data_IF_680012561581
#
_entry.id   IF_680012561581
#
_cell.length_a   1.000
_cell.length_b   1.000
_cell.length_c   1.000
_cell.angle_alpha   90.00
_cell.angle_beta   90.00
_cell.angle_gamma   90.00
#
_symmetry.space_group_name_H-M   'P 1'
#
loop_
_entity.id
_entity.type
_entity.pdbx_description
1 polymer ?
#
# COMPACT_ATOMS: atom_id res chain seq x y z
N UNK A 1 -37.70 -25.80 61.48
CA UNK A 1 -38.37 -24.83 60.19
C UNK A 1 -36.54 -24.08 60.37
N UNK A 2 -36.30 -24.23 58.89
CA UNK A 2 -34.76 -23.43 58.82
C UNK A 2 -34.30 -23.85 57.27
N UNK A 3 -35.24 -22.85 56.17
CA UNK A 3 -34.17 -22.06 54.98
C UNK A 3 -35.30 -21.02 54.35
N UNK A 4 -34.90 -20.21 54.00
CA UNK A 4 -34.26 -19.86 52.50
C UNK A 4 -33.26 -18.76 52.16
N UNK A 5 -31.72 -18.98 52.93
CA UNK A 5 -30.66 -18.41 52.66
C UNK A 5 -29.77 -18.73 51.50
N UNK A 6 -30.06 -19.86 50.53
CA UNK A 6 -29.31 -20.46 50.21
C UNK A 6 -29.80 -19.82 48.72
N UNK A 7 -30.83 -19.51 48.26
CA UNK A 7 -31.88 -19.27 47.32
C UNK A 7 -31.59 -18.01 46.57
N UNK A 8 -31.28 -16.91 47.50
CA UNK A 8 -30.83 -15.48 47.37
C UNK A 8 -29.48 -15.32 46.97
N UNK A 9 -28.59 -15.96 47.41
CA UNK A 9 -26.88 -16.34 47.02
C UNK A 9 -26.67 -16.68 45.61
N UNK A 10 -27.54 -17.64 44.97
CA UNK A 10 -27.29 -18.44 43.52
C UNK A 10 -28.37 -17.39 42.61
N UNK A 11 -29.33 -16.91 43.01
CA UNK A 11 -29.78 -15.63 42.08
C UNK A 11 -28.95 -14.20 41.74
N UNK A 12 -28.06 -13.73 42.99
CA UNK A 12 -27.32 -12.56 43.02
C UNK A 12 -26.44 -12.78 41.87
N UNK A 13 -25.65 -14.41 42.43
CA UNK A 13 -24.46 -15.07 41.84
C UNK A 13 -24.75 -14.90 39.91
N UNK A 14 -25.97 -15.29 39.64
CA UNK A 14 -26.09 -15.62 38.19
C UNK A 14 -26.56 -13.79 37.38
N UNK A 15 -26.88 -12.91 38.38
CA UNK A 15 -27.20 -11.31 37.75
C UNK A 15 -25.77 -10.87 38.10
N UNK A 16 -24.53 -11.15 38.98
CA UNK A 16 -23.61 -10.73 38.69
C UNK A 16 -22.67 -11.36 37.74
N UNK A 17 -22.56 -12.43 37.45
CA UNK A 17 -22.41 -13.01 36.01
C UNK A 17 -23.01 -12.32 34.30
N UNK A 18 -24.12 -12.67 34.58
CA UNK A 18 -24.62 -11.73 33.74
C UNK A 18 -24.47 -9.98 33.02
N UNK A 19 -24.27 -9.64 34.20
CA UNK A 19 -23.81 -7.75 33.97
C UNK A 19 -22.52 -8.33 34.08
N UNK A 20 -21.45 -8.73 34.16
CA UNK A 20 -19.76 -8.94 33.93
C UNK A 20 -19.65 -8.78 32.65
N UNK A 21 -20.44 -10.17 31.91
CA UNK A 21 -21.15 -10.54 30.52
C UNK A 21 -21.39 -9.55 29.45
N UNK A 22 -22.07 -8.55 29.99
CA UNK A 22 -22.92 -7.29 29.26
C UNK A 22 -21.82 -6.55 29.14
N UNK A 23 -21.17 -6.12 30.21
CA UNK A 23 -19.96 -5.25 30.17
C UNK A 23 -19.08 -5.11 29.15
N UNK A 24 -18.40 -6.60 29.47
CA UNK A 24 -17.14 -6.86 28.23
C UNK A 24 -18.01 -6.85 26.36
N UNK A 25 -18.84 -7.59 26.40
CA UNK A 25 -19.54 -7.40 25.22
C UNK A 25 -19.60 -5.85 24.65
N UNK A 26 -19.93 -5.00 25.36
CA UNK A 26 -20.24 -3.76 25.16
C UNK A 26 -18.64 -2.77 24.72
N UNK A 27 -18.12 -3.34 26.03
CA UNK A 27 -16.71 -2.90 25.80
C UNK A 27 -16.04 -3.19 24.36
N UNK A 28 -16.40 -4.37 24.03
CA UNK A 28 -15.29 -4.75 22.30
C UNK A 28 -15.63 -3.92 21.68
N UNK A 29 -17.27 -3.33 21.59
CA UNK A 29 -17.58 -2.71 20.42
C UNK A 29 -17.64 -1.39 20.40
N UNK A 30 -16.88 -0.33 21.56
CA UNK A 30 -16.07 0.56 21.65
C UNK A 30 -14.98 1.11 20.89
N UNK A 31 -14.04 0.36 20.29
CA UNK A 31 -12.92 0.41 19.81
C UNK A 31 -13.01 0.84 18.73
N UNK A 32 -14.15 1.00 17.72
CA UNK A 32 -14.22 1.10 16.49
C UNK A 32 -13.26 0.52 15.65
N UNK A 33 -13.08 -0.79 15.84
CA UNK A 33 -12.37 -1.91 15.08
C UNK A 33 -13.87 -2.49 13.77
N UNK A 34 -13.31 -1.83 12.70
CA UNK A 34 -14.27 -2.59 11.69
C UNK A 34 -13.95 -3.52 10.90
N UNK A 35 -13.89 -4.94 10.47
CA UNK A 35 -13.46 -5.54 9.19
C UNK A 35 -13.12 -4.47 7.98
N UNK A 36 -11.64 -4.62 8.01
CA UNK A 36 -11.07 -3.91 6.97
C UNK A 36 -10.95 -4.69 5.70
N UNK A 37 -11.86 -4.64 5.33
CA UNK A 37 -12.61 -5.64 3.80
C UNK A 37 -13.85 -5.65 3.94
N UNK A 38 -14.51 -5.21 4.13
CA UNK A 38 -16.26 -5.16 4.06
C UNK A 38 -16.44 -4.65 2.91
N UNK A 39 -15.86 -3.31 2.71
CA UNK A 39 -16.40 -2.78 1.63
C UNK A 39 -15.22 -2.89 0.37
N UNK A 40 -15.24 -3.72 -0.10
CA UNK A 40 -15.06 -4.18 -1.80
C UNK A 40 -15.03 -2.97 -3.00
N UNK A 41 -14.45 -1.83 -2.08
CA UNK A 41 -14.01 -0.72 -3.60
C UNK A 41 -13.14 -1.24 -4.09
N UNK A 42 -13.50 -2.24 -5.07
CA UNK A 42 -12.52 -2.74 -6.56
C UNK A 42 -11.89 -0.96 -7.18
N UNK A 43 -10.56 -1.20 -7.52
CA UNK A 43 -10.19 -0.29 -8.09
C UNK A 43 -11.38 1.06 -8.67
N UNK A 44 -11.17 2.00 -8.93
CA UNK A 44 -12.02 2.97 -9.25
C UNK A 44 -12.10 2.24 -10.91
N UNK A 45 -13.53 2.97 -11.25
CA UNK A 45 -13.79 2.58 -12.83
C UNK A 45 -13.52 2.62 -13.63
N UNK A 46 -12.50 3.75 -13.52
CA UNK A 46 -11.76 4.28 -14.57
C UNK A 46 -10.20 3.63 -14.74
N UNK A 47 -9.79 2.92 -13.84
CA UNK A 47 -8.47 2.46 -13.39
C UNK A 47 -9.00 0.86 -13.41
N UNK A 48 -9.83 0.52 -14.11
CA UNK A 48 -10.41 -0.67 -14.35
C UNK A 48 -9.98 -1.71 -15.14
N UNK A 49 -9.57 -0.54 -16.37
CA UNK A 49 -8.58 -1.12 -17.62
C UNK A 49 -7.48 0.02 -17.62
N UNK A 50 -6.44 -0.88 -17.46
CA UNK A 50 -5.15 0.53 -17.44
C UNK A 50 -3.93 -0.31 -18.22
N UNK A 51 -2.93 0.74 -18.60
CA UNK A 51 -1.83 0.14 -19.28
C UNK A 51 -0.39 0.34 -18.38
N UNK A 52 0.51 -0.10 -18.56
CA UNK A 52 1.63 0.06 -17.31
C UNK A 52 2.58 0.48 -18.51
N UNK A 53 3.38 1.51 -18.78
CA UNK A 53 4.48 1.76 -19.23
C UNK A 53 5.74 2.61 -18.65
N UNK A 54 7.13 1.51 -18.37
CA UNK A 54 7.92 1.90 -17.76
C UNK A 54 9.22 2.15 -18.28
N UNK A 55 10.53 3.16 -17.80
CA UNK A 55 11.19 2.69 -19.14
C UNK A 55 12.04 1.58 -18.29
N UNK A 56 13.20 1.44 -19.18
CA UNK A 56 14.12 0.20 -18.93
C UNK A 56 14.79 -0.32 -17.55
N UNK A 57 15.20 0.83 -17.07
CA UNK A 57 15.97 1.02 -15.89
C UNK A 57 14.68 0.37 -14.40
N UNK A 58 13.48 0.56 -14.79
CA UNK A 58 12.24 0.32 -14.15
C UNK A 58 11.81 -1.25 -14.39
N UNK A 59 12.48 -1.74 -15.04
CA UNK A 59 11.71 -3.39 -15.42
C UNK A 59 11.73 -4.09 -13.73
N UNK A 60 12.42 -4.25 -12.69
CA UNK A 60 12.08 -4.49 -11.63
C UNK A 60 10.61 -4.29 -11.14
N UNK A 61 9.94 -2.97 -11.52
CA UNK A 61 9.09 -2.65 -10.67
C UNK A 61 7.79 -3.63 -11.79
N UNK A 62 8.01 -3.64 -13.17
CA UNK A 62 6.87 -3.95 -13.73
C UNK A 62 5.43 -5.10 -13.22
N UNK A 63 6.73 -6.57 -12.82
CA UNK A 63 5.73 -7.75 -12.43
C UNK A 63 5.39 -7.28 -11.03
N UNK A 64 5.88 -6.69 -9.93
CA UNK A 64 5.48 -6.60 -8.68
C UNK A 64 4.10 -5.32 -9.05
N UNK A 65 4.11 -4.12 -9.48
CA UNK A 65 2.94 -3.54 -10.14
C UNK A 65 1.73 -3.89 -10.55
N UNK A 66 2.18 -5.02 -11.44
CA UNK A 66 0.97 -5.59 -12.56
C UNK A 66 0.06 -6.28 -11.75
N UNK A 67 0.73 -7.58 -10.91
CA UNK A 67 0.35 -7.97 -9.46
C UNK A 67 -0.23 -7.92 -8.61
N UNK A 68 -0.46 -6.51 -7.68
CA UNK A 68 -0.76 -5.60 -7.32
C UNK A 68 -2.22 -5.23 -7.62
N UNK A 69 -1.94 -4.62 -9.52
CA UNK A 69 -2.97 -3.58 -9.39
C UNK A 69 -3.85 -4.79 -9.99
N UNK A 70 -3.55 -5.98 -10.21
CA UNK A 70 -4.69 -7.16 -10.66
C UNK A 70 -5.23 -7.55 -9.01
N UNK A 71 -4.43 -8.01 -8.49
CA UNK A 71 -5.14 -8.33 -6.48
C UNK A 71 -6.06 -7.26 -6.67
N UNK A 72 -6.17 -5.94 -6.85
CA UNK A 72 -7.19 -5.22 -6.52
C UNK A 72 -8.24 -5.47 -8.07
N UNK A 73 -8.03 -5.81 -8.65
CA UNK A 73 -9.46 -6.07 -9.75
C UNK A 73 -9.23 -5.32 -10.52
N UNK A 74 -7.68 -4.68 -11.45
CA UNK A 74 -7.36 -4.23 -12.68
C UNK A 74 -6.97 -5.32 -13.39
N UNK A 75 -7.59 -5.07 -14.82
CA UNK A 75 -7.06 -5.68 -15.94
C UNK A 75 -5.75 -4.68 -16.73
N UNK A 76 -4.59 -5.51 -16.61
CA UNK A 76 -3.30 -4.79 -17.07
C UNK A 76 -3.01 -5.26 -18.55
N UNK A 77 -2.53 -4.31 -19.27
CA UNK A 77 -2.31 -4.20 -20.81
C UNK A 77 -2.92 -5.38 -21.77
N UNK A 78 -4.41 -5.35 -21.43
CA UNK A 78 -5.26 -6.03 -21.98
C UNK A 78 -6.15 -4.87 -23.02
N UNK A 79 -6.03 -3.99 -23.10
CA UNK A 79 -6.71 -2.87 -23.55
C UNK A 79 -5.80 -1.55 -24.14
N UNK A 80 -5.57 -1.55 -25.35
CA UNK A 80 -4.58 -0.53 -25.83
C UNK A 80 -5.14 0.36 -25.86
N UNK A 81 -6.52 1.15 -25.15
CA UNK A 81 -7.32 2.24 -25.61
C UNK A 81 -7.41 3.11 -24.21
N UNK A 82 -7.22 2.02 -23.17
CA UNK A 82 -7.10 2.58 -21.62
C UNK A 82 -6.21 3.07 -21.25
N UNK A 83 -6.46 4.32 -20.17
CA UNK A 83 -5.31 4.79 -19.64
C UNK A 83 -3.86 4.25 -19.45
N UNK A 84 -2.85 4.93 -19.30
CA UNK A 84 -1.24 4.47 -19.07
C UNK A 84 -1.01 4.99 -17.79
N UNK A 85 -0.47 4.00 -16.80
CA UNK A 85 0.36 4.65 -15.95
C UNK A 85 1.42 4.69 -16.16
N UNK A 86 2.07 5.60 -16.41
CA UNK A 86 3.32 6.21 -16.97
C UNK A 86 4.76 6.36 -15.90
N UNK A 87 5.91 5.99 -15.72
CA UNK A 87 6.68 5.80 -14.87
C UNK A 87 7.56 7.07 -15.72
N UNK A 88 7.63 8.30 -15.03
CA UNK A 88 8.95 8.91 -15.92
C UNK A 88 10.39 9.40 -15.00
N UNK A 89 9.98 8.82 -13.74
CA UNK A 89 11.00 8.90 -13.22
C UNK A 89 11.76 7.77 -12.64
N UNK A 90 12.47 6.98 -12.20
CA UNK A 90 13.69 5.83 -11.31
C UNK A 90 14.89 6.29 -10.97
N UNK A 91 14.64 6.37 -9.71
CA UNK A 91 16.35 7.03 -9.36
C UNK A 91 16.13 6.08 -8.05
N UNK A 92 17.24 5.12 -8.46
CA UNK A 92 17.63 4.44 -7.37
C UNK A 92 18.90 5.34 -6.99
N UNK A 93 19.45 5.43 -5.62
CA UNK A 93 20.83 6.10 -4.76
C UNK A 93 21.48 5.28 -4.19
N UNK A 94 22.58 5.09 -3.90
CA UNK A 94 23.21 4.33 -2.90
C UNK A 94 24.37 5.21 -1.75
N UNK A 95 23.77 5.57 -0.66
CA UNK A 95 24.70 6.02 -0.11
C UNK A 95 25.62 5.81 1.23
N UNK A 96 26.95 5.68 0.77
CA UNK A 96 27.44 5.31 2.40
C UNK A 96 27.46 6.45 3.79
N UNK A 97 27.12 5.68 4.54
CA UNK A 97 27.15 6.77 5.57
C UNK A 97 28.17 6.19 6.73
N UNK A 98 29.25 7.18 7.33
CA UNK A 98 30.02 6.94 7.87
C UNK A 98 30.04 7.13 9.27
N UNK A 99 29.61 6.56 10.58
CA UNK A 99 29.88 6.83 11.47
C UNK A 99 30.84 6.14 12.27
N UNK A 100 30.82 5.48 13.89
CA UNK A 100 31.10 4.62 14.54
C UNK A 100 31.10 3.12 13.81
N UNK A 101 29.93 2.94 12.99
CA UNK A 101 29.55 1.92 12.06
C UNK A 101 29.84 2.48 10.42
N UNK A 102 29.86 1.73 9.93
CA UNK A 102 29.65 2.01 8.00
C UNK A 102 28.76 1.42 8.11
N UNK A 103 27.53 2.31 7.45
CA UNK A 103 25.81 2.16 7.31
C UNK A 103 26.22 2.29 5.19
N UNK A 104 25.13 1.08 4.44
CA UNK A 104 24.62 1.64 3.21
C UNK A 104 23.47 1.87 3.38
N UNK A 105 23.06 3.14 2.79
CA UNK A 105 21.34 3.42 3.01
C UNK A 105 20.92 3.58 1.32
N UNK A 106 19.80 2.45 0.94
CA UNK A 106 19.42 2.38 -0.13
C UNK A 106 18.08 3.38 -0.66
N UNK A 107 17.82 4.00 -1.40
CA UNK A 107 16.46 4.76 -1.79
C UNK A 107 16.56 4.49 -2.99
N UNK A 108 14.91 4.55 -3.28
CA UNK A 108 14.06 4.35 -4.46
C UNK A 108 13.18 5.41 -4.79
N UNK A 109 13.41 6.26 -5.34
CA UNK A 109 12.35 7.26 -5.88
C UNK A 109 12.25 7.06 -7.19
N UNK A 110 10.40 7.14 -7.19
CA UNK A 110 9.46 6.40 -8.78
C UNK A 110 8.56 7.90 -8.57
N UNK A 111 8.66 8.38 -9.97
CA UNK A 111 8.04 9.42 -10.12
C UNK A 111 7.12 8.97 -11.13
N UNK A 112 5.72 9.19 -11.18
CA UNK A 112 4.40 8.88 -12.14
C UNK A 112 3.44 9.34 -12.60
N UNK A 113 2.85 9.46 -13.61
CA UNK A 113 1.59 9.99 -13.93
C UNK A 113 0.63 9.20 -14.50
N UNK A 114 -0.80 9.43 -14.44
CA UNK A 114 -1.42 8.77 -15.60
C UNK A 114 -1.98 9.39 -16.72
N UNK A 115 -1.62 8.88 -17.83
CA UNK A 115 -1.60 9.62 -19.39
C UNK A 115 -3.02 8.94 -20.22
N UNK A 116 -3.28 9.49 -20.95
CA UNK A 116 -4.59 9.30 -21.51
C UNK A 116 -3.69 8.19 -22.68
N UNK A 117 -4.41 7.26 -23.68
CA UNK A 117 -3.47 6.26 -24.87
C UNK A 117 -3.20 7.11 -25.47
N UNK A 118 -3.00 8.24 -25.45
CA UNK A 118 -3.18 9.01 -26.63
C UNK A 118 -1.82 10.23 -26.24
N UNK A 119 -1.75 10.16 -24.97
CA UNK A 119 -0.23 10.62 -24.07
C UNK A 119 -0.50 12.17 -23.74
N UNK A 120 -1.85 12.23 -23.07
CA UNK A 120 -2.31 13.36 -22.65
C UNK A 120 -2.34 13.41 -21.47
N UNK A 121 -1.57 14.00 -20.43
CA UNK A 121 -1.53 13.29 -18.84
C UNK A 121 -2.90 14.18 -18.29
N UNK A 122 -3.61 12.96 -17.66
CA UNK A 122 -4.89 13.03 -17.04
C UNK A 122 -4.79 13.22 -15.27
N UNK A 123 -3.32 13.17 -15.08
CA UNK A 123 -3.08 13.46 -13.37
C UNK A 123 -1.89 14.43 -13.29
N UNK A 124 -1.58 15.20 -12.67
CA UNK A 124 -0.18 15.46 -12.03
C UNK A 124 1.15 14.48 -11.99
N UNK A 125 2.10 14.55 -11.52
CA UNK A 125 2.84 13.96 -11.23
C UNK A 125 2.90 13.58 -9.36
N UNK A 126 3.55 11.92 -9.36
CA UNK A 126 3.40 11.77 -7.79
C UNK A 126 4.62 10.91 -7.60
N UNK A 127 5.20 10.39 -6.43
CA UNK A 127 6.31 10.40 -6.05
C UNK A 127 6.28 9.26 -5.03
N UNK A 128 6.69 8.34 -5.04
CA UNK A 128 6.98 7.30 -4.22
C UNK A 128 8.11 6.42 -3.56
N UNK A 129 8.28 6.36 -2.57
CA UNK A 129 9.70 6.20 -1.91
C UNK A 129 9.72 5.12 -1.25
N UNK A 130 11.27 4.37 -1.09
CA UNK A 130 11.31 3.29 -0.52
C UNK A 130 12.61 3.46 -0.15
N UNK A 131 13.03 2.85 0.82
CA UNK A 131 14.63 3.31 1.91
C UNK A 131 14.70 1.82 2.66
N UNK A 132 16.02 1.33 2.25
CA UNK A 132 16.60 0.30 3.00
C UNK A 132 17.90 0.63 3.36
N UNK A 133 18.04 -0.07 4.20
CA UNK A 133 19.37 -0.36 4.69
C UNK A 133 20.68 -1.39 5.26
N UNK A 134 21.69 -1.42 5.35
CA UNK A 134 22.49 -2.69 5.55
C UNK A 134 23.83 -2.20 6.44
N UNK A 135 24.61 -2.51 7.25
CA UNK A 135 25.84 -2.61 8.10
C UNK A 135 27.14 -3.30 6.93
N UNK A 136 27.28 -1.87 6.70
CA UNK A 136 28.77 -2.49 5.58
C UNK A 136 30.18 -2.67 6.45
N UNK A 137 30.53 -4.02 5.99
CA UNK A 137 31.67 -5.05 6.67
C UNK A 137 32.66 -5.25 5.40
N UNK A 138 33.88 -4.65 5.11
CA UNK A 138 34.55 -5.52 3.90
C UNK A 138 35.16 -6.44 3.68
N UNK A 139 34.67 -7.06 4.93
CA UNK A 139 35.05 -8.75 5.34
C UNK A 139 34.06 -9.41 4.53
N UNK A 140 33.14 -8.65 3.96
CA UNK A 140 31.78 -9.94 3.54
C UNK A 140 31.34 -9.21 2.58
N UNK A 141 31.96 -9.08 1.28
CA UNK A 141 31.66 -7.67 -0.27
C UNK A 141 30.33 -8.66 -0.68
N UNK A 142 31.18 -10.40 -1.30
CA UNK A 142 30.05 -11.04 -1.99
C UNK A 142 28.85 -11.37 -1.11
N UNK A 143 28.81 -11.65 0.14
CA UNK A 143 27.63 -11.81 0.43
C UNK A 143 26.50 -10.34 0.47
N UNK A 144 27.34 -9.27 0.61
CA UNK A 144 26.57 -7.67 0.53
C UNK A 144 25.72 -7.18 -0.98
N UNK A 145 26.31 -8.20 -1.60
CA UNK A 145 25.78 -8.28 -3.01
C UNK A 145 24.49 -8.34 -3.65
N UNK A 146 24.58 -9.88 -2.59
CA UNK A 146 23.30 -10.29 -2.48
C UNK A 146 22.50 -9.94 -2.13
N UNK A 147 22.60 -9.59 -0.57
CA UNK A 147 21.61 -8.30 0.21
C UNK A 147 21.41 -7.46 -0.40
N UNK A 148 22.21 -6.77 -1.09
CA UNK A 148 21.78 -5.32 -1.77
C UNK A 148 20.96 -5.70 -2.80
N UNK A 149 21.07 -6.50 -3.53
CA UNK A 149 20.00 -6.58 -4.65
C UNK A 149 18.54 -7.30 -4.14
N UNK A 150 18.84 -8.09 -3.19
CA UNK A 150 17.37 -8.30 -2.30
C UNK A 150 17.01 -7.46 -1.69
N UNK A 151 17.26 -6.37 -0.91
CA UNK A 151 17.02 -5.25 -0.57
C UNK A 151 16.00 -4.43 -1.63
N UNK A 152 16.44 -4.32 -3.26
CA UNK A 152 15.78 -3.32 -4.34
C UNK A 152 15.15 -4.33 -4.77
N UNK A 153 14.57 -5.84 -4.21
CA UNK A 153 13.56 -5.81 -4.91
C UNK A 153 12.31 -5.75 -3.95
N UNK A 154 12.80 -5.70 -2.49
CA UNK A 154 12.10 -5.22 -1.49
C UNK A 154 11.79 -4.04 -1.51
N UNK A 155 12.52 -3.08 -2.12
CA UNK A 155 11.94 -1.92 -2.32
C UNK A 155 11.20 -1.75 -3.83
N UNK A 156 11.45 -2.46 -4.70
CA UNK A 156 10.74 -2.36 -5.87
C UNK A 156 9.25 -2.88 -5.68
N UNK A 157 8.77 -4.29 -5.06
CA UNK A 157 7.35 -4.42 -4.06
C UNK A 157 6.67 -3.22 -3.32
N UNK A 158 7.63 -2.49 -2.34
CA UNK A 158 6.99 -1.68 -1.57
C UNK A 158 6.08 -0.13 -2.57
N UNK A 159 7.89 -0.01 -3.11
CA UNK A 159 6.92 0.96 -4.28
C UNK A 159 6.00 0.24 -5.16
N UNK A 160 5.45 -0.75 -5.73
CA UNK A 160 4.41 -0.68 -6.04
C UNK A 160 3.74 -1.20 -5.64
N UNK A 161 3.71 -1.46 -4.41
CA UNK A 161 2.60 -1.59 -3.38
C UNK A 161 1.87 -0.23 -3.22
N UNK A 162 2.77 1.24 -2.61
CA UNK A 162 2.56 2.72 -2.75
C UNK A 162 1.58 3.03 -4.10
N UNK A 163 2.23 2.34 -5.43
CA UNK A 163 1.21 2.75 -6.27
C UNK A 163 -0.19 2.43 -6.41
N UNK A 164 -0.31 1.26 -6.79
CA UNK A 164 -1.65 0.48 -6.52
C UNK A 164 -2.21 0.88 -5.68
N UNK A 165 -1.57 1.17 -4.24
CA UNK A 165 -2.94 1.82 -3.25
C UNK A 165 -3.37 3.35 -3.40
N UNK A 166 -2.28 3.93 -3.80
CA UNK A 166 -2.76 5.64 -4.17
C UNK A 166 -3.98 5.55 -5.15
N UNK A 167 -3.82 4.58 -6.40
CA UNK A 167 -5.09 4.73 -7.32
C UNK A 167 -5.98 3.70 -6.67
N UNK A 168 -6.07 2.47 -6.02
CA UNK A 168 -7.39 2.44 -5.54
C UNK A 168 -8.02 2.93 -4.46
N UNK A 169 -7.57 4.26 -4.29
CA UNK A 169 -8.11 4.92 -2.97
C UNK A 169 -8.44 6.45 -3.78
N UNK A 170 -8.35 6.22 -5.09
CA UNK A 170 -9.35 7.20 -6.26
C UNK A 170 -8.97 8.42 -5.86
N UNK A 171 -7.79 8.99 -5.39
CA UNK A 171 -7.31 10.18 -4.61
C UNK A 171 -6.31 10.97 -5.50
N UNK A 172 -6.57 10.79 -6.82
CA UNK A 172 -5.54 11.21 -7.85
C UNK A 172 -6.63 12.75 -8.80
N UNK A 173 -5.23 13.51 -8.50
CA UNK A 173 -5.90 15.03 -8.77
C UNK A 173 -5.50 14.85 -10.23
N UNK A 174 -6.34 15.32 -10.75
CA UNK A 174 -6.33 15.74 -12.52
C UNK A 174 -5.68 16.27 -12.41
N UNK A 175 -4.88 16.39 -13.91
CA UNK A 175 -4.08 18.00 -14.72
C UNK A 175 -5.00 18.55 -14.65
N UNK A 176 -4.83 20.22 -14.57
CA UNK A 176 -5.70 21.08 -14.81
C UNK A 176 -5.56 21.15 -16.34
N UNK A 177 -6.13 20.65 -16.72
CA UNK A 177 -6.48 21.25 -18.21
C UNK A 177 -6.62 22.93 -18.31
N UNK A 178 -5.79 23.67 -18.64
CA UNK A 178 -5.38 24.89 -19.01
C UNK A 178 -7.60 25.60 -19.79
N UNK A 179 -8.34 25.69 -19.10
CA UNK A 179 -9.34 26.41 -19.36
C UNK A 179 -10.12 25.96 -20.05
N UNK A 180 -10.86 24.69 -19.13
CA UNK A 180 -12.35 24.47 -20.10
C UNK A 180 -12.93 23.28 -19.49
N UNK A 181 -13.97 24.01 -18.49
CA UNK A 181 -14.93 23.08 -17.57
C UNK A 181 -16.04 22.01 -18.47
N UNK A 182 -16.14 20.80 -18.10
CA UNK A 182 -17.45 20.18 -18.18
C UNK A 182 -16.98 18.77 -17.63
N UNK A 183 -17.37 18.60 -16.53
CA UNK A 183 -17.36 17.21 -16.12
C UNK A 183 -19.32 17.05 -16.51
N UNK A 184 -19.13 15.23 -16.94
CA UNK A 184 -21.01 14.58 -17.04
C UNK A 184 -21.24 14.90 -15.64
#
# INVERSE_FOLDING_TARGET
MKKPEILSAITLRHLSLSLALGLTAASLSGCGFHLRGTQTSAIPVAYKNVQVDLPQQAAALREPLVVYLQSLGAMVNQDKTAPIIKITDYQQTRQLLSGRLTEVQLRLAITYHIESSLGEPLTIDYSVYSRRSYQYDIATVNTENQEEAHLIEEMNLDAAMQIARQLHAGRMQYATADGKKTAP
#
